data_IF_699359091784
#
_entry.id   IF_699359091784
#
_cell.length_a   1.000
_cell.length_b   1.000
_cell.length_c   1.000
_cell.angle_alpha   90.00
_cell.angle_beta   90.00
_cell.angle_gamma   90.00
#
_symmetry.space_group_name_H-M   'P 1'
#
loop_
_entity.id
_entity.type
_entity.pdbx_description
1 polymer ?
#
# COMPACT_ATOMS: atom_id res chain seq x y z
N UNK A 1 7.30 -18.02 0.03
CA UNK A 1 6.84 -17.09 -0.41
C UNK A 1 6.23 -16.18 0.51
N UNK A 2 6.93 -16.21 2.22
CA UNK A 2 6.15 -15.32 2.96
C UNK A 2 7.20 -13.72 3.13
N UNK A 3 8.13 -13.82 2.55
CA UNK A 3 9.47 -12.75 2.49
C UNK A 3 8.58 -11.54 1.21
N UNK A 4 7.91 -12.23 0.03
CA UNK A 4 7.27 -11.37 -0.88
C UNK A 4 6.17 -10.89 -0.41
N UNK A 5 5.52 -11.91 0.61
CA UNK A 5 4.01 -10.85 0.80
C UNK A 5 4.20 -9.89 1.77
N UNK A 6 5.08 -10.04 2.55
CA UNK A 6 5.79 -9.16 3.73
C UNK A 6 6.32 -8.06 2.97
N UNK A 7 6.80 -8.24 1.77
CA UNK A 7 7.03 -6.51 1.21
C UNK A 7 5.90 -6.44 0.57
N UNK A 8 5.61 -6.58 0.14
CA UNK A 8 4.23 -6.48 -0.33
C UNK A 8 2.83 -5.74 0.70
N UNK A 9 2.84 -6.32 1.90
CA UNK A 9 2.40 -5.44 3.07
C UNK A 9 3.11 -4.35 3.28
N UNK A 10 4.35 -4.31 3.30
CA UNK A 10 5.62 -3.10 4.30
C UNK A 10 5.29 -2.20 2.66
N UNK A 11 4.33 -2.07 1.49
CA UNK A 11 4.29 -0.90 0.77
C UNK A 11 2.95 -0.16 1.41
N UNK A 12 1.96 -0.07 2.11
CA UNK A 12 0.88 0.74 2.83
C UNK A 12 0.30 0.33 4.35
N UNK A 13 1.21 -0.89 5.09
CA UNK A 13 1.55 -0.96 6.52
C UNK A 13 2.43 -0.55 6.71
N UNK A 14 1.94 0.41 8.39
CA UNK A 14 3.02 1.01 9.58
C UNK A 14 3.67 -0.54 9.93
N UNK A 15 5.22 -0.09 10.08
CA UNK A 15 6.43 -1.01 10.65
C UNK A 15 5.90 -2.03 11.56
N UNK A 16 5.38 -0.99 12.41
CA UNK A 16 4.76 -1.45 13.84
C UNK A 16 4.12 -2.55 13.81
N UNK A 17 2.78 -2.62 12.61
CA UNK A 17 2.03 -3.76 12.33
C UNK A 17 2.50 -4.96 11.41
N UNK A 18 4.09 -4.44 10.97
CA UNK A 18 4.50 -5.85 10.58
C UNK A 18 5.38 -6.49 11.85
N UNK A 19 5.69 -6.08 12.27
CA UNK A 19 6.80 -6.56 13.48
C UNK A 19 5.99 -7.73 14.24
N UNK A 20 6.68 -8.32 14.96
CA UNK A 20 6.24 -9.33 16.12
C UNK A 20 5.29 -10.47 15.62
N UNK A 21 4.89 -10.72 14.00
CA UNK A 21 4.42 -11.40 13.40
C UNK A 21 5.06 -13.00 12.70
N UNK A 22 5.53 -13.75 13.17
CA UNK A 22 5.92 -15.00 12.86
C UNK A 22 5.32 -15.61 11.42
N UNK A 23 3.91 -15.91 11.63
CA UNK A 23 3.24 -16.24 10.89
C UNK A 23 2.39 -14.90 10.02
N UNK A 24 1.84 -14.99 8.29
CA UNK A 24 1.23 -14.26 7.19
C UNK A 24 -0.11 -14.05 7.93
N UNK A 25 -0.74 -14.81 8.56
CA UNK A 25 -1.98 -15.23 8.62
C UNK A 25 -2.57 -14.45 10.07
N UNK A 26 -1.15 -13.97 11.15
CA UNK A 26 -1.88 -13.17 11.81
C UNK A 26 -1.46 -11.90 11.44
N UNK A 27 -0.89 -11.62 10.54
CA UNK A 27 -0.90 -9.78 10.01
C UNK A 27 -2.34 -9.39 9.38
N UNK A 28 -2.91 -8.43 10.30
CA UNK A 28 -3.95 -7.80 10.20
C UNK A 28 -4.05 -6.66 8.88
N UNK A 29 -3.78 -7.22 7.90
CA UNK A 29 -3.79 -6.28 6.57
C UNK A 29 -4.86 -5.15 5.64
N UNK A 30 -5.59 -5.85 6.48
CA UNK A 30 -7.57 -4.99 6.28
C UNK A 30 -7.54 -4.33 7.38
N UNK A 31 -6.82 -3.76 8.62
CA UNK A 31 -7.28 -2.77 9.80
C UNK A 31 -6.49 -1.76 9.17
N UNK A 32 -7.21 -0.64 8.94
CA UNK A 32 -7.13 0.54 9.01
C UNK A 32 -6.38 1.34 9.56
N UNK A 33 -6.31 1.08 10.58
CA UNK A 33 -5.22 1.37 11.68
C UNK A 33 -3.70 1.34 11.56
N UNK A 34 -3.59 0.20 10.73
CA UNK A 34 -2.43 -0.46 10.52
C UNK A 34 -1.95 -0.14 9.04
N UNK A 35 -2.58 0.70 8.46
CA UNK A 35 -2.14 1.91 7.30
C UNK A 35 -1.15 2.78 7.38
N UNK A 36 -0.20 3.14 6.44
CA UNK A 36 0.18 4.17 6.08
C UNK A 36 -0.85 5.38 5.86
N UNK A 37 -0.45 6.14 6.26
CA UNK A 37 -1.50 7.79 5.51
C UNK A 37 -1.27 7.70 3.88
N UNK A 38 -2.25 7.97 3.24
CA UNK A 38 -2.26 7.73 1.62
C UNK A 38 -0.81 8.26 1.02
N UNK A 39 -0.22 9.32 1.10
CA UNK A 39 0.64 10.03 0.85
C UNK A 39 1.99 9.45 1.16
N UNK A 40 2.38 8.74 1.85
CA UNK A 40 3.23 7.60 2.49
C UNK A 40 2.96 6.42 1.84
N UNK A 41 2.06 6.38 1.03
CA UNK A 41 1.76 4.67 0.57
C UNK A 41 2.99 4.95 -0.75
N UNK A 42 4.22 3.37 -0.67
CA UNK A 42 4.64 3.33 -1.49
C UNK A 42 4.33 2.73 -3.07
N UNK A 43 4.04 3.83 -3.73
CA UNK A 43 3.34 3.48 -4.99
C UNK A 43 4.87 3.68 -6.15
N UNK A 44 6.02 3.51 -5.54
CA UNK A 44 7.00 3.96 -6.58
C UNK A 44 7.72 5.43 -6.48
N UNK A 45 8.77 5.70 -7.04
CA UNK A 45 9.14 6.97 -7.61
C UNK A 45 8.36 7.87 -8.09
N UNK A 46 8.46 7.03 -9.98
CA UNK A 46 8.32 7.94 -11.16
C UNK A 46 6.39 7.82 -11.15
N UNK A 47 5.85 7.50 -9.65
CA UNK A 47 4.63 7.45 -10.52
C UNK A 47 4.33 8.91 -9.33
N UNK A 48 4.74 8.77 -7.78
CA UNK A 48 5.06 9.77 -7.12
C UNK A 48 5.61 10.81 -7.49
N UNK A 49 6.29 10.93 -8.33
CA UNK A 49 7.21 12.62 -8.75
C UNK A 49 6.58 12.93 -9.99
N UNK A 50 5.12 12.29 -11.11
CA UNK A 50 4.27 12.23 -12.03
C UNK A 50 3.20 12.89 -11.25
N UNK A 51 2.82 12.37 -9.98
CA UNK A 51 1.39 12.71 -9.62
C UNK A 51 1.72 14.34 -8.49
N UNK A 52 2.70 14.46 -7.89
CA UNK A 52 3.65 16.01 -7.47
C UNK A 52 3.28 16.54 -8.57
N UNK A 53 4.23 16.38 -10.02
CA UNK A 53 4.40 17.21 -11.52
C UNK A 53 2.67 17.83 -11.83
N UNK A 54 1.79 16.72 -11.58
CA UNK A 54 0.71 17.03 -12.46
C UNK A 54 -0.19 17.90 -10.92
N UNK A 55 -0.31 17.65 -10.38
CA UNK A 55 -0.78 18.51 -8.72
C UNK A 55 -0.28 19.88 -9.23
N UNK A 56 0.86 20.20 -8.97
CA UNK A 56 2.06 21.21 -9.13
C UNK A 56 1.76 22.39 -10.47
N UNK A 57 1.60 21.34 -11.41
CA UNK A 57 0.95 22.52 -12.63
C UNK A 57 -0.54 22.71 -12.55
N UNK A 58 -1.20 22.19 -11.95
CA UNK A 58 -2.71 22.16 -11.65
C UNK A 58 -3.72 21.04 -12.23
N UNK A 59 -3.15 20.45 -13.43
CA UNK A 59 -3.90 19.53 -14.20
C UNK A 59 -4.55 18.30 -13.40
N UNK A 60 -4.29 18.62 -12.04
CA UNK A 60 -5.15 17.66 -11.24
C UNK A 60 -4.94 18.57 -9.83
N UNK A 61 -6.30 17.80 -8.95
CA UNK A 61 -6.30 18.69 -7.65
C UNK A 61 -5.88 17.97 -6.33
N UNK A 62 -6.30 18.58 -5.20
CA UNK A 62 -5.70 17.83 -3.90
C UNK A 62 -6.27 16.43 -4.18
N UNK A 63 -8.02 16.38 -4.37
CA UNK A 63 -9.31 15.96 -4.32
C UNK A 63 -8.57 14.90 -5.03
N UNK A 64 -8.54 14.85 -6.46
CA UNK A 64 -8.15 13.49 -7.35
C UNK A 64 -6.77 13.11 -6.77
N UNK A 65 -5.42 13.49 -6.17
CA UNK A 65 -4.85 12.71 -5.52
C UNK A 65 -5.34 12.19 -4.47
N UNK A 66 -6.06 12.66 -3.27
CA UNK A 66 -6.81 11.81 -2.58
C UNK A 66 -7.36 10.61 -3.06
N UNK A 67 -8.02 10.85 -3.92
CA UNK A 67 -8.67 9.38 -4.21
C UNK A 67 -7.91 8.62 -5.40
N UNK A 68 -6.74 8.90 -6.04
CA UNK A 68 -5.58 8.12 -6.40
C UNK A 68 -4.74 6.90 -5.29
N UNK A 69 -4.29 7.76 -4.41
CA UNK A 69 -3.86 7.41 -3.03
C UNK A 69 -5.39 6.40 -2.08
N UNK A 70 -6.48 6.34 -2.55
CA UNK A 70 -7.81 5.75 -1.78
C UNK A 70 -7.70 4.24 -2.64
N UNK A 71 -7.72 4.64 -4.20
CA UNK A 71 -7.33 2.96 -4.99
C UNK A 71 -6.58 2.97 -4.88
N UNK A 72 -5.20 3.27 -5.04
CA UNK A 72 -3.83 2.75 -4.92
C UNK A 72 -3.67 2.01 -3.52
N UNK A 73 -3.87 2.26 -2.46
CA UNK A 73 -4.22 1.15 -1.14
C UNK A 73 -5.30 0.21 -1.14
N UNK A 74 -6.36 0.70 -1.90
CA UNK A 74 -7.51 -0.62 -2.14
C UNK A 74 -7.23 -1.98 -2.97
N UNK A 75 -6.55 -1.29 -4.48
CA UNK A 75 -5.26 -2.16 -5.19
C UNK A 75 -4.16 -3.04 -4.22
N UNK A 76 -3.58 -2.34 -3.26
CA UNK A 76 -2.52 -2.90 -2.72
C UNK A 76 -2.74 -4.11 -1.63
N UNK A 77 -4.29 -4.00 -1.33
CA UNK A 77 -4.72 -4.82 -0.20
C UNK A 77 -5.30 -6.02 -1.36
N UNK A 78 -6.05 -5.84 -2.32
CA UNK A 78 -6.43 -6.70 -3.19
C UNK A 78 -5.81 -7.60 -3.72
N UNK A 79 -3.92 -6.98 -3.83
CA UNK A 79 -2.70 -7.70 -4.39
C UNK A 79 -2.45 -8.73 -3.13
N UNK A 80 -2.65 -8.36 -1.85
CA UNK A 80 -2.43 -9.09 -0.73
C UNK A 80 -3.42 -10.21 -0.80
N UNK A 81 -4.52 -9.95 -0.66
CA UNK A 81 -5.06 -11.12 -0.70
C UNK A 81 -5.19 -12.06 -1.98
N UNK A 82 -5.12 -11.34 -3.06
CA UNK A 82 -4.70 -12.49 -4.44
C UNK A 82 -3.04 -13.10 -4.26
N UNK A 83 -2.26 -12.66 -3.83
CA UNK A 83 -0.71 -13.54 -3.65
C UNK A 83 -1.25 -14.36 -2.32
N UNK A 84 -1.97 -13.92 -0.78
CA UNK A 84 -2.08 -14.85 0.26
C UNK A 84 -2.76 -16.44 -0.69
N UNK A 85 -3.82 -16.29 -1.64
CA UNK A 85 -5.00 -17.32 -2.13
C UNK A 85 -4.22 -17.82 -3.26
N UNK A 86 -2.83 -17.29 -3.93
CA UNK A 86 -3.00 -18.19 -4.93
C UNK A 86 -0.88 -18.72 -5.34
N UNK A 87 -0.30 -17.91 -4.51
CA UNK A 87 1.23 -18.34 -4.13
C UNK A 87 1.22 -19.00 -3.06
N UNK A 88 2.26 -20.36 -2.89
CA UNK A 88 2.54 -21.35 -2.28
C UNK A 88 3.24 -20.61 -0.93
N UNK A 89 2.15 -20.44 0.38
CA UNK A 89 3.14 -19.84 1.16
C UNK A 89 4.52 -19.95 1.73
#
# INVERSE_FOLDING_TARGET
>A
MTSFIRKLCAKFMVPTALQGHQELHDITFKEKSNHLPGRKLNIGFTTRAKLNRLLDGGDITPRQTETFNKDALAFLIKAVEYALQKLPV
#
